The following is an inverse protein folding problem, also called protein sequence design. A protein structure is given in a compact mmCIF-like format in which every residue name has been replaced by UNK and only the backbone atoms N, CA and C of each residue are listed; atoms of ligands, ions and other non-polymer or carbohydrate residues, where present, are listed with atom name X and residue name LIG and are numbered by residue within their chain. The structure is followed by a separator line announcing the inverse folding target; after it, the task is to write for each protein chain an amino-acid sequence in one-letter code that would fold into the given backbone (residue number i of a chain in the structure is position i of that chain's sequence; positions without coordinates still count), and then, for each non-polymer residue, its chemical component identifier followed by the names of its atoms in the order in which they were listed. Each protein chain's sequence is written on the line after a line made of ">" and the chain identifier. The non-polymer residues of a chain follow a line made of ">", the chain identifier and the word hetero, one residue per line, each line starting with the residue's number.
data_IF_870316759747
#
_entry.id   IF_870316759747
#
_cell.length_a   1.000
_cell.length_b   1.000
_cell.length_c   1.000
_cell.angle_alpha   90.00
_cell.angle_beta   90.00
_cell.angle_gamma   90.00
#
_symmetry.space_group_name_H-M   'P 1'
#
loop_
_entity.id
_entity.type
_entity.pdbx_description
1 polymer ?
#
# COMPACT_ATOMS: atom_id res chain seq x y z
N UNK A 1 6.75 -7.69 -14.00
CA UNK A 1 5.74 -8.65 -14.36
C UNK A 1 5.47 -8.15 -15.82
N UNK A 2 5.45 -8.94 -16.95
CA UNK A 2 4.84 -8.92 -18.32
C UNK A 2 3.66 -8.69 -18.80
N UNK A 3 3.15 -7.64 -18.88
CA UNK A 3 1.55 -7.33 -18.93
C UNK A 3 1.51 -7.78 -20.43
N UNK A 4 0.29 -8.63 -20.72
CA UNK A 4 -0.04 -9.06 -22.05
C UNK A 4 0.16 -7.84 -22.47
N UNK A 5 0.31 -8.60 -23.91
CA UNK A 5 0.71 -7.52 -25.44
C UNK A 5 -0.43 -6.70 -26.04
N UNK A 6 -1.68 -7.41 -25.87
CA UNK A 6 -3.21 -6.73 -26.16
C UNK A 6 -3.39 -5.62 -24.62
N UNK A 7 -2.62 -5.44 -23.68
CA UNK A 7 -3.07 -4.51 -22.27
C UNK A 7 -2.37 -3.41 -23.22
N UNK A 8 -3.24 -2.27 -23.47
CA UNK A 8 -2.51 -0.72 -23.17
C UNK A 8 -2.08 -0.49 -22.03
N UNK A 9 -0.95 -0.06 -22.15
CA UNK A 9 -0.76 0.81 -20.60
C UNK A 9 -0.41 2.21 -21.19
N UNK A 10 -0.79 2.92 -20.31
CA UNK A 10 -0.86 4.60 -20.48
C UNK A 10 -0.72 5.14 -19.41
N UNK A 11 0.78 5.69 -19.40
CA UNK A 11 1.87 6.70 -18.13
C UNK A 11 0.98 7.58 -18.02
N UNK A 12 0.16 8.03 -16.85
CA UNK A 12 -0.35 9.47 -16.52
C UNK A 12 0.98 10.68 -15.97
N UNK A 13 1.40 11.57 -17.01
CA UNK A 13 2.42 12.24 -16.50
C UNK A 13 2.23 12.69 -15.03
N UNK A 14 3.26 12.88 -14.17
CA UNK A 14 3.40 13.20 -12.66
C UNK A 14 4.67 14.12 -12.72
N UNK A 15 4.93 15.05 -11.68
CA UNK A 15 6.26 15.37 -11.13
C UNK A 15 6.98 14.68 -11.03
N UNK A 16 6.66 13.03 -10.59
CA UNK A 16 7.61 11.98 -10.29
C UNK A 16 7.87 12.47 -9.09
N UNK A 17 8.19 13.26 -7.76
CA UNK A 17 8.57 13.81 -6.75
C UNK A 17 9.25 12.43 -5.93
N UNK A 18 8.76 11.53 -5.78
CA UNK A 18 9.19 11.01 -5.11
C UNK A 18 10.76 9.77 -5.53
N UNK A 19 10.29 9.95 -6.67
CA UNK A 19 11.49 9.42 -7.86
C UNK A 19 13.17 10.04 -7.73
N UNK A 20 12.75 11.53 -7.68
CA UNK A 20 14.11 12.54 -7.95
C UNK A 20 14.71 12.44 -6.43
N UNK A 21 16.12 12.82 -6.66
CA UNK A 21 17.00 12.95 -5.45
C UNK A 21 17.02 14.09 -4.75
N UNK A 22 16.02 15.37 -5.41
CA UNK A 22 15.63 16.03 -4.18
C UNK A 22 14.05 16.51 -4.73
N UNK A 23 13.65 16.45 -3.95
CA UNK A 23 11.88 17.09 -4.37
C UNK A 23 11.29 18.61 -4.04
N UNK A 24 12.70 19.35 -4.61
CA UNK A 24 12.57 20.70 -3.67
C UNK A 24 13.39 21.25 -4.99
N UNK A 25 14.81 21.14 -5.34
CA UNK A 25 15.25 21.25 -6.52
C UNK A 25 15.14 20.72 -8.00
N UNK A 26 15.21 19.20 -7.84
CA UNK A 26 15.31 18.78 -8.98
C UNK A 26 14.09 18.57 -10.08
N UNK A 27 12.45 20.02 -9.97
CA UNK A 27 12.01 20.10 -10.57
C UNK A 27 12.07 21.55 -11.82
N UNK A 28 11.82 21.60 -12.86
CA UNK A 28 11.80 22.64 -13.62
C UNK A 28 10.94 23.38 -13.27
N UNK A 29 11.65 24.92 -12.96
CA UNK A 29 10.20 25.79 -12.72
C UNK A 29 9.04 25.96 -13.69
N UNK A 30 9.34 25.79 -14.90
CA UNK A 30 8.32 25.56 -16.04
C UNK A 30 7.39 24.99 -15.67
N UNK A 31 7.53 23.80 -14.98
CA UNK A 31 6.92 22.83 -15.07
C UNK A 31 5.50 22.97 -14.17
N UNK A 32 5.89 24.14 -12.70
CA UNK A 32 5.25 24.99 -11.75
C UNK A 32 4.20 25.91 -12.34
N UNK A 33 3.89 26.13 -13.57
CA UNK A 33 3.63 26.97 -13.98
C UNK A 33 2.28 26.28 -14.53
N UNK A 34 2.05 25.23 -14.27
CA UNK A 34 0.76 24.48 -14.09
C UNK A 34 0.47 24.20 -13.15
N UNK A 35 -1.04 24.94 -12.26
CA UNK A 35 -1.59 25.12 -10.73
C UNK A 35 -1.78 23.45 -10.15
N UNK A 36 -1.80 22.17 -11.11
CA UNK A 36 -1.57 20.97 -10.65
C UNK A 36 -0.28 20.53 -10.28
N UNK A 37 0.64 20.87 -10.85
CA UNK A 37 2.09 20.23 -10.82
C UNK A 37 1.95 20.95 -9.39
N UNK A 38 2.31 22.81 -9.53
CA UNK A 38 2.58 23.34 -8.29
C UNK A 38 2.08 22.87 -6.79
N UNK A 39 0.76 22.88 -6.77
CA UNK A 39 -0.07 21.87 -6.02
C UNK A 39 0.36 20.91 -5.75
N UNK A 40 0.65 19.53 -6.10
CA UNK A 40 1.66 18.79 -6.24
C UNK A 40 2.92 18.98 -5.20
N UNK A 41 4.04 19.68 -6.06
CA UNK A 41 5.23 20.20 -5.35
C UNK A 41 5.24 20.42 -3.89
N UNK A 42 4.32 21.68 -3.75
CA UNK A 42 3.59 22.65 -2.17
C UNK A 42 3.54 21.45 -1.55
N UNK A 43 3.12 20.61 -1.89
CA UNK A 43 2.04 19.35 -1.22
C UNK A 43 3.08 17.96 -0.56
N UNK A 44 3.92 17.59 -1.36
CA UNK A 44 4.97 16.99 -1.07
C UNK A 44 6.12 17.61 0.07
N UNK A 45 6.35 18.81 -0.85
CA UNK A 45 7.05 19.66 0.89
C UNK A 45 6.90 19.79 1.70
N UNK A 46 5.48 19.94 2.21
CA UNK A 46 5.14 20.23 2.97
C UNK A 46 4.49 18.88 3.48
N UNK A 47 5.00 17.52 3.32
CA UNK A 47 5.16 16.54 3.92
C UNK A 47 3.82 15.87 3.81
N UNK A 48 3.10 16.37 2.87
CA UNK A 48 1.94 15.73 2.47
C UNK A 48 1.81 14.34 1.29
N UNK A 49 0.83 13.72 0.32
CA UNK A 49 0.88 13.09 -0.08
C UNK A 49 -0.37 13.45 -0.88
N UNK A 50 0.08 13.98 -2.41
CA UNK A 50 -1.40 14.68 -3.25
C UNK A 50 -1.58 13.77 -4.14
N UNK A 51 -0.71 12.70 -4.48
CA UNK A 51 -0.54 11.52 -5.45
C UNK A 51 -2.56 11.14 -6.21
N UNK A 52 -2.96 10.89 -4.75
CA UNK A 52 -4.51 10.26 -5.58
C UNK A 52 -5.39 11.34 -5.77
N UNK A 53 -5.11 12.51 -5.22
CA UNK A 53 -5.45 13.58 -5.87
C UNK A 53 -5.61 14.53 -7.37
N UNK A 54 -3.97 13.89 -7.62
CA UNK A 54 -3.42 14.84 -8.22
C UNK A 54 -3.36 13.48 -9.83
N UNK A 55 -3.41 12.46 -9.78
CA UNK A 55 -3.60 11.54 -10.25
C UNK A 55 -5.47 11.79 -10.94
N UNK A 56 -6.24 11.54 -9.84
CA UNK A 56 -8.00 11.80 -10.28
C UNK A 56 -7.93 12.78 -11.35
N UNK A 57 -7.45 14.28 -11.19
CA UNK A 57 -7.56 15.34 -12.31
C UNK A 57 -7.05 14.88 -13.36
N UNK A 58 -5.78 14.26 -13.28
CA UNK A 58 -5.04 14.10 -15.04
C UNK A 58 -5.89 13.17 -15.87
N UNK A 59 -6.17 11.71 -14.80
CA UNK A 59 -6.90 10.65 -15.50
C UNK A 59 -8.08 11.30 -15.87
N UNK A 60 -8.92 12.09 -15.50
CA UNK A 60 -10.18 12.58 -15.86
C UNK A 60 -9.69 13.43 -17.35
N UNK A 61 -8.44 14.24 -16.94
CA UNK A 61 -8.63 15.14 -18.51
C UNK A 61 -8.28 14.11 -19.63
N UNK A 62 -7.47 13.11 -19.61
CA UNK A 62 -7.22 12.06 -20.47
C UNK A 62 -8.31 11.57 -20.80
N UNK A 63 -8.99 10.33 -20.49
CA UNK A 63 -10.11 9.48 -20.34
C UNK A 63 -11.42 10.82 -20.58
N UNK A 64 -11.79 11.87 -20.27
CA UNK A 64 -13.10 12.44 -20.49
C UNK A 64 -13.12 12.18 -21.77
N UNK A 65 -12.28 12.41 -22.87
CA UNK A 65 -12.27 12.70 -24.08
C UNK A 65 -12.78 11.32 -24.87
N UNK A 66 -12.36 10.11 -24.41
CA UNK A 66 -12.86 8.91 -24.96
C UNK A 66 -13.14 7.79 -24.20
N UNK A 67 -14.00 8.53 -22.75
CA UNK A 67 -14.54 7.57 -22.41
C UNK A 67 -15.87 6.86 -23.32
N UNK A 68 -16.16 7.46 -24.47
CA UNK A 68 -17.22 6.32 -24.89
C UNK A 68 -16.27 5.28 -25.27
N UNK A 69 -15.27 4.84 -25.78
CA UNK A 69 -14.01 3.52 -26.10
C UNK A 69 -14.54 2.85 -24.68
N UNK A 70 -14.73 2.89 -23.61
CA UNK A 70 -14.97 2.00 -22.43
C UNK A 70 -16.21 1.66 -21.94
N UNK A 71 -16.14 -0.10 -21.73
CA UNK A 71 -17.36 -0.14 -21.34
C UNK A 71 -17.67 -0.20 -19.53
N UNK A 72 -16.84 -0.65 -18.97
CA UNK A 72 -16.36 -0.81 -17.55
C UNK A 72 -15.28 0.15 -17.08
N UNK A 73 -15.32 0.98 -16.24
CA UNK A 73 -13.76 1.26 -15.28
C UNK A 73 -13.58 1.00 -14.02
N UNK A 74 -12.60 0.24 -14.06
CA UNK A 74 -12.26 -0.12 -12.59
C UNK A 74 -11.27 0.38 -11.57
N UNK A 75 -11.90 0.84 -10.78
CA UNK A 75 -10.68 1.69 -10.21
C UNK A 75 -9.83 0.80 -8.55
N UNK A 76 -8.99 0.80 -8.94
CA UNK A 76 -7.68 0.60 -7.98
C UNK A 76 -7.16 1.10 -6.57
N UNK A 77 -8.41 1.54 -5.65
CA UNK A 77 -7.98 2.44 -4.52
C UNK A 77 -7.23 3.97 -4.81
N UNK A 78 -7.47 4.17 -6.04
CA UNK A 78 -7.25 5.20 -6.21
C UNK A 78 -8.27 6.49 -4.91
N UNK A 79 -9.99 5.88 -4.86
CA UNK A 79 -10.51 6.67 -4.09
C UNK A 79 -10.83 8.21 -4.52
N UNK A 80 -10.43 9.00 -6.07
CA UNK A 80 -10.07 10.04 -6.47
C UNK A 80 -11.22 10.81 -6.52
N UNK A 81 -11.57 12.06 -6.21
CA UNK A 81 -13.12 13.07 -6.74
C UNK A 81 -13.78 12.74 -8.11
N UNK A 82 -12.74 12.10 -8.76
CA UNK A 82 -13.35 12.02 -9.92
C UNK A 82 -13.98 10.97 -10.63
N UNK A 83 -13.48 9.99 -9.15
CA UNK A 83 -14.57 8.61 -9.57
C UNK A 83 -16.05 9.28 -9.52
N UNK A 84 -16.58 9.86 -8.78
CA UNK A 84 -17.84 10.37 -8.95
C UNK A 84 -18.31 10.93 -9.91
N UNK A 85 -17.68 11.51 -10.69
CA UNK A 85 -18.28 11.58 -12.26
C UNK A 85 -18.03 10.84 -13.19
N UNK A 86 -17.08 10.24 -12.91
CA UNK A 86 -16.85 8.78 -14.01
C UNK A 86 -18.60 7.74 -13.84
N UNK A 87 -18.61 7.81 -12.69
CA UNK A 87 -19.78 6.72 -12.14
C UNK A 87 -21.10 7.43 -12.76
N UNK A 88 -20.92 8.49 -12.97
CA UNK A 88 -22.16 8.81 -13.63
C UNK A 88 -22.67 8.69 -14.56
N UNK A 89 -21.56 8.52 -15.84
CA UNK A 89 -21.36 8.39 -16.98
C UNK A 89 -21.32 6.58 -17.63
N UNK A 90 -19.90 6.00 -16.92
CA UNK A 90 -20.12 4.76 -17.01
C UNK A 90 -20.28 4.06 -16.38
N UNK A 91 -20.31 2.71 -15.99
CA UNK A 91 -20.13 1.43 -14.80
C UNK A 91 -19.11 1.47 -14.47
N UNK A 92 -19.24 1.50 -13.09
CA UNK A 92 -17.64 1.94 -12.32
C UNK A 92 -17.79 0.98 -11.01
N UNK A 93 -16.61 0.17 -10.93
CA UNK A 93 -15.96 -0.80 -9.73
C UNK A 93 -14.75 0.10 -9.29
N UNK A 94 -15.05 -0.22 -7.90
CA UNK A 94 -13.64 0.27 -7.14
C UNK A 94 -13.36 -0.50 -6.14
N UNK A 95 -11.89 -1.36 -6.28
CA UNK A 95 -11.57 -2.33 -4.98
C UNK A 95 -10.82 -1.30 -4.27
N UNK A 96 -11.32 -1.71 -3.16
CA UNK A 96 -10.60 -1.03 -1.93
C UNK A 96 -9.89 -2.27 -1.01
N UNK A 97 -8.74 -2.45 -0.92
CA UNK A 97 -8.24 -3.50 -0.15
C UNK A 97 -7.86 -3.20 1.29
N UNK A 98 -8.10 -2.37 1.65
CA UNK A 98 -7.85 -2.24 3.03
C UNK A 98 -8.10 -0.64 3.47
N UNK A 99 -8.79 -0.25 4.65
CA UNK A 99 -8.27 1.11 4.66
C UNK A 99 -6.99 1.75 5.34
N UNK A 100 -6.35 2.62 4.57
CA UNK A 100 -5.44 3.61 5.27
C UNK A 100 -5.52 3.88 6.54
N UNK A 101 -6.47 4.56 7.29
CA UNK A 101 -6.96 4.94 8.19
C UNK A 101 -6.54 3.85 9.20
N UNK A 102 -6.38 2.61 9.41
CA UNK A 102 -6.14 1.81 10.21
C UNK A 102 -4.68 1.81 10.07
N UNK A 103 -4.04 2.14 9.16
CA UNK A 103 -2.25 2.59 9.04
C UNK A 103 -1.61 3.35 10.00
N UNK A 104 -2.71 4.55 9.61
CA UNK A 104 -2.34 6.14 10.27
C UNK A 104 -2.46 5.46 11.43
N UNK A 105 -3.55 4.81 12.34
CA UNK A 105 -3.73 4.96 13.32
C UNK A 105 -2.44 4.36 14.31
N UNK A 106 -2.17 3.17 13.55
CA UNK A 106 -0.80 2.20 14.54
C UNK A 106 0.37 3.39 14.46
N UNK A 107 0.65 3.98 13.37
CA UNK A 107 1.97 4.58 13.27
C UNK A 107 1.83 5.73 14.71
N UNK A 108 0.37 6.36 14.82
CA UNK A 108 0.19 7.32 15.72
C UNK A 108 0.78 7.10 17.38
N UNK A 109 0.31 5.40 16.86
CA UNK A 109 0.10 5.37 19.10
C UNK A 109 1.69 4.47 18.78
N UNK A 110 2.83 4.46 17.46
CA UNK A 110 4.26 4.21 17.83
C UNK A 110 4.95 5.24 18.40
N UNK A 111 4.25 6.39 18.45
CA UNK A 111 5.50 7.52 18.53
C UNK A 111 4.71 8.55 19.58
N UNK A 112 5.61 9.05 20.64
CA UNK A 112 4.80 9.96 21.55
C UNK A 112 5.28 11.23 20.87
N UNK A 113 5.77 11.55 20.02
CA UNK A 113 6.55 12.63 19.00
C UNK A 113 5.71 13.61 18.76
N UNK A 114 5.07 15.21 18.89
CA UNK A 114 3.87 15.62 18.75
C UNK A 114 4.28 15.90 17.09
N UNK A 115 5.93 16.73 16.99
CA UNK A 115 5.87 16.61 15.20
C UNK A 115 5.94 15.74 14.46
N UNK A 116 6.50 14.81 14.65
CA UNK A 116 6.36 13.44 13.77
C UNK A 116 4.96 13.59 13.89
N UNK A 117 3.65 13.07 14.84
CA UNK A 117 2.44 12.77 14.85
C UNK A 117 1.54 13.86 13.92
N UNK A 118 2.11 15.23 13.93
CA UNK A 118 1.35 15.88 13.00
C UNK A 118 1.97 15.79 11.65
N UNK A 119 3.20 15.36 10.73
CA UNK A 119 3.50 14.85 10.02
C UNK A 119 2.65 14.23 9.33
N UNK A 120 2.89 13.13 10.23
CA UNK A 120 1.86 11.44 10.11
C UNK A 120 0.10 12.40 9.65
N UNK A 121 -0.21 12.89 9.98
CA UNK A 121 -1.49 13.38 9.71
C UNK A 121 -1.50 13.98 8.68
N UNK A 122 -0.16 14.99 8.46
CA UNK A 122 -0.47 15.88 7.21
C UNK A 122 0.11 14.76 5.78
N UNK A 123 0.72 13.85 5.88
CA UNK A 123 0.88 13.17 5.10
C UNK A 123 -0.56 12.58 4.93
N UNK A 124 -1.17 11.52 5.45
CA UNK A 124 -2.33 11.12 5.28
C UNK A 124 -3.74 11.74 4.93
N UNK A 125 -3.44 13.12 4.97
CA UNK A 125 -4.51 13.99 4.33
C UNK A 125 -5.59 14.09 3.51
N UNK A 126 -5.09 13.08 2.39
CA UNK A 126 -5.52 11.98 1.32
C UNK A 126 -6.85 11.32 1.78
N UNK A 127 -7.11 11.24 3.55
CA UNK A 127 -8.20 10.09 3.78
C UNK A 127 -9.21 10.57 3.68
N UNK A 128 -8.96 12.31 3.44
CA UNK A 128 -10.50 12.97 3.89
C UNK A 128 -11.51 12.90 2.70
N UNK A 129 -10.71 12.87 1.42
CA UNK A 129 -10.99 12.43 0.23
C UNK A 129 -11.24 11.10 0.07
N UNK A 130 -10.70 10.15 0.27
CA UNK A 130 -10.64 8.93 0.25
C UNK A 130 -12.10 8.47 0.94
N UNK A 131 -12.95 8.58 2.39
CA UNK A 131 -13.60 8.70 3.01
C UNK A 131 -14.89 8.79 2.16
N UNK A 132 -14.67 10.70 2.22
CA UNK A 132 -16.03 11.12 0.68
C UNK A 132 -16.22 9.97 0.01
N UNK A 133 -15.19 10.23 -0.57
CA UNK A 133 -15.86 8.94 -2.10
C UNK A 133 -16.32 7.80 -2.01
N UNK A 134 -15.60 6.91 -0.98
CA UNK A 134 -16.16 5.82 -0.70
C UNK A 134 -17.58 5.57 -0.48
N UNK A 135 -18.00 6.57 0.62
CA UNK A 135 -19.13 6.54 0.90
C UNK A 135 -20.06 6.46 -0.22
N UNK A 136 -19.46 7.52 -1.90
CA UNK A 136 -20.65 7.83 -2.27
C UNK A 136 -20.51 6.90 -3.71
N UNK A 137 -19.49 5.61 -3.81
CA UNK A 137 -19.81 4.74 -4.68
C UNK A 137 -20.81 3.52 -4.52
N UNK A 138 -21.20 3.43 -5.98
CA UNK A 138 -22.54 2.70 -5.79
C UNK A 138 -21.84 1.10 -5.66
N UNK A 139 -21.07 0.88 -6.48
CA UNK A 139 -19.87 -1.06 -6.26
C UNK A 139 -18.87 -0.74 -5.51
N UNK A 140 -18.97 -1.47 -4.45
CA UNK A 140 -17.14 -1.61 -4.11
C UNK A 140 -16.79 -3.21 -3.92
N UNK A 141 -15.41 -3.47 -4.68
CA UNK A 141 -15.04 -4.57 -4.45
C UNK A 141 -13.84 -5.08 -3.30
N UNK A 142 -14.38 -5.51 -2.30
CA UNK A 142 -13.52 -6.26 -1.03
C UNK A 142 -12.53 -7.43 -1.61
N UNK A 143 -11.31 -7.61 -1.10
CA UNK A 143 -10.56 -8.66 -0.50
C UNK A 143 -10.95 -9.90 0.21
N UNK A 144 -11.68 -9.55 1.30
CA UNK A 144 -11.53 -10.01 2.65
C UNK A 144 -13.10 -10.15 3.39
N UNK A 145 -13.27 -10.66 4.08
CA UNK A 145 -14.34 -10.21 5.15
C UNK A 145 -13.98 -9.10 6.13
N UNK A 146 -12.46 -9.14 6.81
CA UNK A 146 -11.86 -8.35 7.49
C UNK A 146 -12.05 -7.17 6.77
N UNK A 147 -11.43 -6.71 5.67
CA UNK A 147 -11.22 -5.68 4.64
C UNK A 147 -12.76 -4.85 5.01
N UNK A 148 -13.99 -6.38 4.49
CA UNK A 148 -15.16 -5.72 4.39
C UNK A 148 -15.35 -4.35 5.53
N UNK A 149 -15.37 -5.52 6.70
CA UNK A 149 -15.65 -5.09 8.58
C UNK A 149 -14.72 -3.71 8.28
N UNK A 150 -13.37 -3.47 8.03
CA UNK A 150 -12.61 -2.68 8.84
C UNK A 150 -13.20 -1.20 7.21
N UNK A 151 -13.57 -1.41 6.17
CA UNK A 151 -14.10 -0.44 5.12
C UNK A 151 -15.40 0.40 5.89
N UNK A 152 -16.62 -0.76 6.58
CA UNK A 152 -17.81 -0.53 6.97
C UNK A 152 -17.23 0.26 8.30
N UNK A 153 -16.59 0.12 8.92
CA UNK A 153 -16.17 1.21 10.30
C UNK A 153 -15.55 2.06 9.98
N UNK A 154 -14.70 2.06 9.07
CA UNK A 154 -13.50 3.31 8.98
C UNK A 154 -14.09 4.32 8.14
N UNK A 155 -14.64 4.19 6.93
CA UNK A 155 -14.79 4.44 5.96
C UNK A 155 -16.65 5.07 6.02
N UNK A 156 -17.30 4.22 7.11
CA UNK A 156 -18.39 4.29 7.37
C UNK A 156 -19.65 4.15 5.75
N UNK A 157 -18.83 2.77 5.16
CA UNK A 157 -19.39 2.44 3.43
C UNK A 157 -20.69 1.44 4.53
N UNK A 158 -21.72 1.93 3.42
CA UNK A 158 -23.01 0.89 3.23
C UNK A 158 -22.20 -0.72 2.82
N UNK A 159 -22.64 -1.44 3.67
CA UNK A 159 -22.57 -2.99 3.18
C UNK A 159 -22.73 -3.72 1.71
N UNK A 160 -24.34 -3.32 1.86
CA UNK A 160 -24.90 -3.64 0.31
C UNK A 160 -24.28 -3.15 -0.83
N UNK A 161 -23.51 -2.04 -0.61
CA UNK A 161 -22.59 -1.66 -1.36
C UNK A 161 -20.95 -2.12 -1.95
N UNK A 162 -20.77 -3.27 -1.04
CA UNK A 162 -19.76 -3.87 -1.47
C UNK A 162 -20.07 -5.34 -1.36
N UNK A 163 -19.07 -6.05 -2.32
CA UNK A 163 -19.24 -6.90 -2.73
C UNK A 163 -17.53 -7.86 -2.51
N UNK A 164 -17.43 -9.14 -1.89
CA UNK A 164 -16.51 -10.04 -1.69
C UNK A 164 -15.91 -10.56 -2.97
N UNK A 165 -14.83 -10.38 -3.34
CA UNK A 165 -14.01 -11.21 -4.35
C UNK A 165 -12.78 -10.81 -3.51
N UNK A 166 -11.97 -12.11 -3.31
CA UNK A 166 -10.77 -12.43 -2.99
C UNK A 166 -9.56 -12.30 -4.26
N UNK A 167 -8.37 -11.77 -3.53
CA UNK A 167 -7.50 -11.90 -4.67
C UNK A 167 -7.62 -13.10 -5.46
N UNK A 168 -6.69 -13.24 -6.60
CA UNK A 168 -6.93 -14.48 -7.68
C UNK A 168 -5.09 -14.80 -7.54
N UNK A 169 -4.24 -16.02 -7.78
CA UNK A 169 -3.38 -16.43 -7.29
C UNK A 169 -3.13 -17.65 -8.81
N UNK A 170 -1.97 -16.91 -9.19
CA UNK A 170 -1.32 -18.16 -10.59
C UNK A 170 -1.32 -19.27 -9.73
N UNK A 171 -2.08 -20.50 -10.15
CA UNK A 171 -1.63 -21.86 -9.90
C UNK A 171 -0.82 -22.36 -10.87
N UNK A 172 -0.45 -22.25 -12.11
CA UNK A 172 0.95 -22.40 -12.13
C UNK A 172 2.26 -21.73 -12.17
N UNK A 173 2.41 -20.65 -11.51
CA UNK A 173 3.49 -20.40 -10.74
C UNK A 173 3.76 -21.14 -9.08
N UNK A 174 2.51 -20.89 -8.59
CA UNK A 174 2.24 -21.45 -6.88
C UNK A 174 1.18 -22.72 -6.86
N UNK A 175 2.20 -23.58 -7.09
CA UNK A 175 1.39 -25.38 -6.70
C UNK A 175 2.47 -25.40 -5.44
N UNK A 176 1.86 -26.82 -4.78
CA UNK A 176 2.57 -27.69 -4.27
C UNK A 176 3.63 -28.66 -4.83
N UNK A 177 4.61 -28.31 -4.41
CA UNK A 177 5.77 -29.22 -4.86
C UNK A 177 6.39 -30.44 -4.46
N UNK A 178 5.90 -31.72 -4.74
CA UNK A 178 6.07 -32.79 -3.62
C UNK A 178 7.53 -33.00 -3.21
N UNK A 179 8.44 -32.59 -4.68
CA UNK A 179 9.52 -33.14 -4.79
C UNK A 179 10.50 -31.85 -4.13
N UNK A 180 9.80 -30.64 -3.60
CA UNK A 180 10.37 -30.00 -2.36
C UNK A 180 10.61 -30.78 -0.79
N UNK A 181 11.49 -30.95 -0.32
CA UNK A 181 11.79 -31.36 0.80
C UNK A 181 11.62 -30.46 2.03
N UNK A 182 10.60 -30.41 2.97
CA UNK A 182 10.54 -29.24 3.49
C UNK A 182 11.80 -29.91 4.91
N UNK A 183 12.37 -28.52 5.16
CA UNK A 183 13.02 -28.54 6.28
C UNK A 183 12.88 -28.38 7.49
N UNK A 184 12.72 -29.82 8.37
CA UNK A 184 12.53 -29.72 9.71
C UNK A 184 12.30 -28.24 10.72
N UNK A 185 11.59 -27.41 11.47
CA UNK A 185 12.25 -26.97 12.41
C UNK A 185 12.32 -24.83 11.94
N UNK A 186 11.99 -25.65 9.93
CA UNK A 186 12.56 -23.92 9.30
C UNK A 186 11.29 -23.27 9.47
N UNK A 187 10.97 -22.43 9.98
CA UNK A 187 10.30 -21.10 9.27
C UNK A 187 10.52 -20.28 8.05
N UNK A 188 9.27 -19.55 7.27
CA UNK A 188 9.51 -19.11 6.78
C UNK A 188 8.63 -17.80 6.77
N UNK A 189 8.79 -16.90 6.26
CA UNK A 189 8.28 -14.90 6.31
C UNK A 189 8.32 -14.29 5.21
N UNK A 190 7.70 -13.46 4.58
CA UNK A 190 8.07 -12.43 3.34
C UNK A 190 7.74 -10.98 4.25
N UNK A 191 8.68 -10.45 4.99
CA UNK A 191 8.71 -9.09 5.21
C UNK A 191 10.05 -8.39 5.04
N UNK A 192 9.79 -7.04 4.99
CA UNK A 192 10.88 -5.88 5.12
C UNK A 192 11.20 -6.13 6.30
N UNK A 193 12.64 -5.49 6.92
CA UNK A 193 12.82 -5.14 8.07
C UNK A 193 12.48 -3.69 7.99
N UNK A 194 12.32 -3.16 9.63
CA UNK A 194 11.95 -2.41 10.00
C UNK A 194 10.66 -1.71 9.57
N UNK A 195 9.79 -2.49 9.24
CA UNK A 195 8.30 -2.45 8.88
C UNK A 195 7.22 -2.67 10.03
N UNK A 196 6.99 -1.55 11.06
CA UNK A 196 6.54 -2.31 12.44
C UNK A 196 4.97 -2.85 12.27
N UNK A 197 4.43 -2.72 10.89
CA UNK A 197 2.83 -3.56 10.79
C UNK A 197 3.07 -4.83 10.05
N UNK A 198 4.60 -5.27 9.77
CA UNK A 198 4.78 -6.62 9.59
C UNK A 198 4.44 -7.39 10.60
N UNK A 199 5.07 -7.09 11.71
CA UNK A 199 5.25 -7.90 13.40
C UNK A 199 6.26 -8.70 12.91
N UNK A 200 6.89 -8.33 12.42
CA UNK A 200 8.69 -8.69 12.32
C UNK A 200 9.09 -8.87 13.73
N UNK A 201 9.03 -7.90 14.42
CA UNK A 201 9.59 -7.94 16.16
C UNK A 201 8.92 -9.32 17.11
N UNK A 202 7.23 -9.37 17.01
CA UNK A 202 7.10 -10.16 17.90
C UNK A 202 7.12 -11.53 16.70
N UNK A 203 7.81 -12.00 15.76
CA UNK A 203 8.41 -13.05 15.25
C UNK A 203 9.83 -13.53 15.30
N UNK A 204 10.67 -12.37 16.09
CA UNK A 204 11.85 -12.85 16.41
C UNK A 204 11.76 -12.93 17.93
N UNK A 205 10.60 -12.16 18.76
CA UNK A 205 10.60 -12.28 20.66
C UNK A 205 9.80 -14.03 20.40
N UNK A 206 9.16 -14.12 19.92
CA UNK A 206 8.49 -15.87 19.79
C UNK A 206 9.12 -16.32 19.65
N UNK A 207 10.54 -16.50 18.68
CA UNK A 207 11.41 -17.27 17.84
C UNK A 207 12.53 -17.43 18.81
N UNK A 208 12.82 -16.53 19.88
CA UNK A 208 13.64 -16.71 20.90
C UNK A 208 13.36 -17.41 22.50
N UNK A 209 11.95 -17.42 21.91
CA UNK A 209 11.45 -18.57 23.28
C UNK A 209 10.99 -20.13 22.58
N UNK A 210 10.77 -20.08 21.41
CA UNK A 210 10.69 -21.43 20.97
C UNK A 210 12.31 -21.96 20.89
N UNK A 211 13.37 -21.25 20.39
CA UNK A 211 14.50 -22.13 20.65
C UNK A 211 14.89 -22.98 22.39
N UNK A 212 14.04 -22.67 22.94
CA UNK A 212 14.64 -23.27 24.56
C UNK A 212 13.88 -24.10 24.40
N UNK A 213 12.86 -24.44 23.57
CA UNK A 213 12.07 -25.94 23.68
C UNK A 213 12.54 -26.41 22.33
N UNK A 214 12.86 -25.78 20.82
CA UNK A 214 13.28 -26.46 19.39
C UNK A 214 14.67 -26.00 19.53
N UNK A 215 15.69 -26.75 19.60
CA UNK A 215 17.25 -25.95 19.62
C UNK A 215 17.33 -25.74 18.33
N UNK A 216 16.75 -26.46 17.18
CA UNK A 216 17.30 -26.70 15.81
C UNK A 216 16.10 -25.39 15.24
N UNK A 217 15.55 -24.47 15.68
CA UNK A 217 14.48 -23.57 14.81
C UNK A 217 15.15 -22.54 14.26
N UNK A 218 15.20 -22.23 12.95
CA UNK A 218 15.02 -21.26 12.24
C UNK A 218 14.14 -20.89 11.34
N UNK A 219 14.77 -19.28 11.13
CA UNK A 219 13.68 -18.44 10.20
C UNK A 219 14.61 -17.94 9.00
N UNK A 220 13.98 -18.16 8.00
CA UNK A 220 13.86 -17.26 6.74
C UNK A 220 12.98 -16.17 6.64
N UNK A 221 14.17 -15.02 6.51
CA UNK A 221 13.05 -14.11 5.78
C UNK A 221 13.22 -13.71 4.21
N UNK A 222 12.37 -13.40 3.70
CA UNK A 222 12.44 -12.87 2.16
C UNK A 222 12.62 -11.74 2.33
N UNK A 223 13.11 -11.07 1.92
CA UNK A 223 12.99 -9.51 2.23
C UNK A 223 14.44 -8.89 2.75
N UNK A 224 14.62 -7.38 2.22
CA UNK A 224 15.73 -6.87 2.75
C UNK A 224 16.31 -6.41 4.20
N UNK A 225 17.30 -6.97 4.35
CA UNK A 225 17.80 -6.12 5.54
C UNK A 225 18.38 -5.18 5.85
N UNK A 226 18.15 -3.97 6.52
CA UNK A 226 18.20 -2.71 6.72
C UNK A 226 19.64 -3.09 7.59
N UNK A 227 20.74 -2.82 7.44
CA UNK A 227 22.25 -2.45 8.31
C UNK A 227 21.95 -1.51 9.28
N UNK A 228 21.96 -1.53 10.57
CA UNK A 228 22.23 -0.64 11.74
C UNK A 228 20.66 -0.30 11.75
N UNK A 229 19.53 -1.41 11.24
CA UNK A 229 18.26 -0.83 11.52
C UNK A 229 17.92 -1.52 12.72
N UNK A 230 16.55 -1.39 13.74
CA UNK A 230 16.04 -2.17 14.18
C UNK A 230 15.89 -3.44 14.38
N UNK A 231 14.79 -3.85 13.25
CA UNK A 231 15.23 -4.99 13.19
C UNK A 231 16.86 -6.15 13.81
N UNK A 232 17.81 -5.32 13.06
CA UNK A 232 18.86 -5.68 13.20
C UNK A 232 19.70 -5.72 14.10
N UNK A 233 19.40 -4.72 15.40
CA UNK A 233 19.21 -4.75 16.68
C UNK A 233 18.70 -5.48 17.84
N UNK A 234 17.29 -5.48 17.31
CA UNK A 234 16.50 -6.73 17.68
C UNK A 234 17.26 -8.14 18.10
N UNK A 235 17.81 -8.34 16.67
CA UNK A 235 18.37 -10.02 16.33
C UNK A 235 19.16 -10.25 17.03
N UNK A 236 20.22 -9.08 17.22
CA UNK A 236 21.32 -8.97 18.40
C UNK A 236 21.08 -9.18 19.59
N UNK A 237 20.35 -8.11 20.40
CA UNK A 237 19.79 -8.35 21.38
C UNK A 237 19.06 -9.74 22.15
N UNK A 238 18.22 -10.25 21.26
CA UNK A 238 17.69 -11.72 21.25
C UNK A 238 18.99 -12.86 21.00
N UNK A 239 19.85 -12.39 20.35
CA UNK A 239 21.01 -13.79 20.56
C UNK A 239 20.85 -14.73 19.55
N UNK A 240 20.10 -13.98 18.05
CA UNK A 240 19.22 -14.78 16.94
C UNK A 240 19.81 -15.10 15.57
N UNK A 241 21.47 -14.11 15.97
CA UNK A 241 22.30 -14.11 14.50
C UNK A 241 22.66 -15.55 13.87
N UNK A 242 22.51 -16.62 14.35
CA UNK A 242 22.76 -18.02 14.05
C UNK A 242 21.70 -18.77 13.53
N UNK A 243 20.32 -18.12 13.89
CA UNK A 243 19.04 -18.71 13.91
C UNK A 243 18.10 -17.99 12.21
N UNK A 244 18.80 -17.07 12.39
CA UNK A 244 18.27 -16.08 11.32
C UNK A 244 18.56 -15.66 9.98
N UNK A 245 17.91 -15.72 8.83
CA UNK A 245 19.16 -15.64 7.63
C UNK A 245 17.83 -14.74 6.81
N UNK A 246 18.56 -13.60 5.81
CA UNK A 246 17.81 -12.80 4.94
C UNK A 246 18.02 -13.42 3.74
N UNK A 247 17.00 -13.49 2.85
CA UNK A 247 17.14 -13.53 1.07
C UNK A 247 16.06 -12.24 0.42
N UNK A 248 16.59 -11.73 -0.11
CA UNK A 248 16.59 -11.06 -1.16
C UNK A 248 16.06 -11.36 -2.85
#
# INVERSE_FOLDING_TARGET
>A
PDLDPEIKLVKIPSLGLYEKKSKFFDVNPTELLNPLNLFEWLSVNSGGFPEPYTFGKRIKKIIKKNLDEYDVIHDNQSLAYELLFFQKKKPLITTIHHPISKDLKYQLQSTDDFFLKLLMRRWHSFLVMQKFVAKRLKKIVVPSNSSLEDIKNEFQVDENKMERVMNGIDLKLFYPDSKIKKIPFRLVTVASADVPLKGLDYLLEALSDLIKVYPDISLSIIGEQRKGGHTERLIKKLNLQKRVNFFS
#
